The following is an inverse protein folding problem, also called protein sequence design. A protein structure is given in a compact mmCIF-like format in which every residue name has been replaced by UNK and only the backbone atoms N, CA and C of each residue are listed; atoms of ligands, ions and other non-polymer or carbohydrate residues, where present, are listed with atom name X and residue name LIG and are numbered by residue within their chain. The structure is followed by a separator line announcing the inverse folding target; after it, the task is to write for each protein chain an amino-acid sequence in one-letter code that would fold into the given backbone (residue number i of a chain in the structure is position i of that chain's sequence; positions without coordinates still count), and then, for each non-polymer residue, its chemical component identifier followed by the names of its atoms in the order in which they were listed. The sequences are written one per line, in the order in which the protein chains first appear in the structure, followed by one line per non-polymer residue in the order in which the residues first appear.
data_IF_129171577478
#
_entry.id   IF_129171577478
#
_cell.length_a   1.000
_cell.length_b   1.000
_cell.length_c   1.000
_cell.angle_alpha   90.00
_cell.angle_beta   90.00
_cell.angle_gamma   90.00
#
_symmetry.space_group_name_H-M   'P 1'
#
loop_
_entity.id
_entity.type
_entity.pdbx_description
1 polymer ?
#
# COMPACT_ATOMS: atom_id res chain seq x y z
N UNK A 1 -39.09 64.87 -32.37
CA UNK A 1 -38.69 65.90 -33.79
C UNK A 1 -39.75 67.07 -32.92
N UNK A 2 -39.22 68.24 -33.41
CA UNK A 2 -39.79 69.47 -33.20
C UNK A 2 -39.57 70.26 -34.10
N UNK A 3 -40.90 70.35 -35.37
CA UNK A 3 -41.23 70.95 -36.16
C UNK A 3 -42.56 72.53 -36.03
N UNK A 4 -41.66 73.44 -36.35
CA UNK A 4 -42.10 74.63 -36.52
C UNK A 4 -42.47 75.73 -37.87
N UNK A 5 -43.88 75.50 -38.42
CA UNK A 5 -44.17 76.57 -39.66
C UNK A 5 -45.23 77.40 -39.11
N UNK A 6 -44.90 78.26 -39.81
CA UNK A 6 -46.14 79.82 -39.23
C UNK A 6 -46.30 79.37 -38.07
N UNK A 7 -45.86 79.43 -37.11
CA UNK A 7 -46.68 79.76 -35.24
C UNK A 7 -47.19 78.37 -34.84
N UNK A 8 -47.21 77.39 -35.46
CA UNK A 8 -47.82 76.25 -34.76
C UNK A 8 -46.94 75.09 -34.44
N UNK A 9 -46.52 75.11 -33.68
CA UNK A 9 -45.65 73.77 -33.00
C UNK A 9 -46.45 72.67 -32.76
N UNK A 10 -46.28 71.53 -33.40
CA UNK A 10 -46.97 70.43 -33.57
C UNK A 10 -45.32 69.88 -33.07
N UNK A 11 -45.63 68.81 -31.81
CA UNK A 11 -44.61 67.32 -31.19
C UNK A 11 -45.08 66.56 -31.56
N UNK A 12 -43.94 65.81 -32.09
CA UNK A 12 -44.32 64.55 -32.55
C UNK A 12 -43.23 63.38 -31.32
N UNK A 13 -44.04 62.19 -30.24
CA UNK A 13 -43.25 61.63 -29.24
C UNK A 13 -42.96 60.50 -30.11
N UNK A 14 -41.86 60.47 -30.44
CA UNK A 14 -42.02 59.05 -31.10
C UNK A 14 -41.47 57.78 -29.50
N UNK A 15 -42.58 56.86 -28.99
CA UNK A 15 -41.54 56.14 -28.53
C UNK A 15 -40.46 55.05 -28.53
N UNK A 16 -39.47 55.72 -27.61
CA UNK A 16 -38.31 54.51 -27.90
C UNK A 16 -38.37 53.54 -27.05
N UNK A 17 -38.04 52.44 -27.00
CA UNK A 17 -37.81 51.02 -26.44
C UNK A 17 -36.66 51.28 -26.09
N UNK A 18 -36.33 51.30 -24.75
CA UNK A 18 -34.81 50.94 -24.55
C UNK A 18 -34.51 49.64 -24.79
N UNK A 19 -33.96 48.63 -24.99
CA UNK A 19 -33.87 47.04 -24.78
C UNK A 19 -32.81 46.85 -24.23
N UNK A 20 -33.21 45.63 -22.83
CA UNK A 20 -31.94 45.61 -21.62
C UNK A 20 -32.01 44.71 -21.30
N UNK A 21 -30.73 43.97 -21.19
CA UNK A 21 -30.47 42.46 -20.97
C UNK A 21 -31.12 42.57 -19.55
N UNK A 22 -32.29 41.29 -20.15
CA UNK A 22 -33.69 40.85 -18.38
C UNK A 22 -32.57 39.74 -17.61
N UNK A 23 -32.91 38.71 -18.25
CA UNK A 23 -31.99 37.50 -17.93
C UNK A 23 -31.29 36.87 -19.24
N UNK A 24 -30.69 35.42 -18.58
CA UNK A 24 -30.01 34.76 -19.66
C UNK A 24 -30.45 32.97 -19.06
N UNK A 25 -30.49 32.20 -19.70
CA UNK A 25 -30.90 30.67 -19.91
C UNK A 25 -30.17 29.91 -20.50
N UNK A 26 -29.63 28.69 -19.73
CA UNK A 26 -29.42 27.66 -20.88
C UNK A 26 -30.38 26.81 -21.69
N UNK A 27 -30.72 27.18 -22.30
CA UNK A 27 -31.57 26.49 -23.53
C UNK A 27 -31.53 25.02 -23.86
N UNK A 28 -29.59 25.01 -24.08
CA UNK A 28 -29.18 23.57 -24.24
C UNK A 28 -27.97 22.97 -23.14
N UNK A 29 -28.41 22.35 -22.51
CA UNK A 29 -27.03 21.79 -21.20
C UNK A 29 -25.67 21.48 -22.39
N UNK A 30 -24.89 21.78 -21.68
CA UNK A 30 -23.24 20.60 -22.00
C UNK A 30 -23.55 19.20 -22.34
N UNK A 31 -22.32 19.04 -23.66
CA UNK A 31 -22.36 17.46 -23.58
C UNK A 31 -22.31 16.80 -22.32
N UNK A 32 -21.26 17.34 -21.49
CA UNK A 32 -20.86 16.69 -20.34
C UNK A 32 -20.96 16.89 -19.12
N UNK A 33 -22.15 17.00 -18.14
CA UNK A 33 -22.77 17.27 -17.03
C UNK A 33 -21.91 16.47 -15.65
N UNK A 34 -21.40 15.64 -15.92
CA UNK A 34 -20.47 14.22 -14.66
C UNK A 34 -18.96 14.36 -15.13
N UNK A 35 -18.30 14.99 -14.16
CA UNK A 35 -17.05 15.44 -14.00
C UNK A 35 -16.08 14.15 -12.59
N UNK A 36 -15.27 13.91 -13.12
CA UNK A 36 -14.09 13.56 -11.72
C UNK A 36 -13.62 14.65 -11.28
N UNK A 37 -13.07 14.42 -10.01
CA UNK A 37 -12.32 15.09 -9.28
C UNK A 37 -10.93 15.44 -10.32
N UNK A 38 -10.70 16.42 -10.45
CA UNK A 38 -9.37 17.61 -10.63
C UNK A 38 -9.28 17.70 -12.54
N UNK A 39 -11.24 17.06 -12.92
CA UNK A 39 -11.61 17.96 -14.45
C UNK A 39 -12.01 18.89 -14.40
N UNK A 40 -11.71 19.78 -15.92
CA UNK A 40 -12.20 21.10 -15.60
C UNK A 40 -13.70 21.30 -16.68
N UNK A 41 -14.26 21.93 -16.37
CA UNK A 41 -15.81 22.25 -17.17
C UNK A 41 -15.62 22.63 -18.29
N UNK A 42 -16.26 21.95 -19.28
CA UNK A 42 -16.65 21.83 -20.83
C UNK A 42 -17.44 22.30 -21.56
N UNK A 43 -18.09 23.29 -21.81
CA UNK A 43 -19.41 24.23 -22.35
C UNK A 43 -19.58 23.59 -23.69
N UNK A 44 -18.83 22.61 -24.39
CA UNK A 44 -18.74 22.36 -25.48
C UNK A 44 -20.61 21.56 -25.72
N UNK A 45 -21.25 22.06 -26.79
CA UNK A 45 -22.97 21.78 -26.72
C UNK A 45 -23.59 22.63 -26.19
N UNK A 46 -22.98 23.18 -25.29
CA UNK A 46 -23.98 24.51 -24.56
C UNK A 46 -24.33 25.81 -25.25
N UNK A 47 -26.13 25.68 -25.29
CA UNK A 47 -26.39 27.17 -25.96
C UNK A 47 -27.26 28.01 -24.40
N UNK A 48 -26.79 29.20 -24.10
CA UNK A 48 -27.27 30.28 -23.87
C UNK A 48 -27.56 31.78 -24.61
N UNK A 49 -29.22 31.38 -24.25
CA UNK A 49 -30.00 32.07 -24.89
C UNK A 49 -30.38 33.47 -23.46
N UNK A 50 -29.98 34.94 -24.37
CA UNK A 50 -30.49 35.92 -23.27
C UNK A 50 -32.12 36.59 -23.86
N UNK A 51 -32.49 37.01 -22.65
CA UNK A 51 -33.71 37.74 -22.78
C UNK A 51 -33.95 38.79 -22.67
N UNK A 52 -34.65 39.84 -23.42
CA UNK A 52 -34.89 41.42 -22.90
C UNK A 52 -36.03 41.77 -22.80
N UNK A 53 -35.98 43.11 -22.24
CA UNK A 53 -37.11 43.66 -21.50
C UNK A 53 -38.35 44.14 -22.58
N UNK A 54 -37.60 44.30 -23.76
CA UNK A 54 -38.82 44.14 -25.02
C UNK A 54 -39.60 42.74 -25.67
N UNK A 55 -39.64 41.87 -24.63
CA UNK A 55 -39.59 40.40 -25.06
C UNK A 55 -39.34 39.71 -25.84
N UNK A 56 -38.00 40.01 -26.43
CA UNK A 56 -37.20 39.23 -27.78
C UNK A 56 -35.72 38.77 -26.82
N UNK A 57 -35.71 37.50 -27.64
CA UNK A 57 -34.49 36.32 -27.60
C UNK A 57 -33.96 36.42 -28.18
N UNK A 58 -32.22 36.14 -27.92
CA UNK A 58 -31.26 35.71 -28.64
C UNK A 58 -29.84 34.65 -28.23
N UNK A 59 -29.74 33.88 -28.97
CA UNK A 59 -28.57 32.74 -28.62
C UNK A 59 -27.31 33.80 -28.33
N UNK A 60 -26.52 33.75 -27.72
CA UNK A 60 -25.58 34.39 -27.29
C UNK A 60 -24.12 33.70 -26.98
N UNK A 61 -22.92 34.48 -27.37
CA UNK A 61 -21.60 33.98 -27.15
C UNK A 61 -20.90 34.74 -26.74
N UNK A 62 -19.78 34.49 -26.10
CA UNK A 62 -18.87 35.63 -25.18
C UNK A 62 -19.32 35.43 -23.98
N UNK A 63 -20.36 34.52 -23.48
CA UNK A 63 -20.67 34.49 -22.20
C UNK A 63 -18.89 33.86 -21.26
N UNK A 64 -19.03 33.99 -19.84
CA UNK A 64 -17.86 33.43 -18.75
C UNK A 64 -18.55 32.36 -17.95
N UNK A 65 -17.66 31.40 -17.68
CA UNK A 65 -18.23 30.45 -16.52
C UNK A 65 -17.23 30.16 -15.35
N UNK A 66 -17.79 30.39 -14.74
CA UNK A 66 -17.15 29.90 -13.14
C UNK A 66 -17.50 28.82 -12.09
N UNK A 67 -16.25 27.99 -11.27
CA UNK A 67 -14.81 27.75 -11.66
C UNK A 67 -14.98 27.72 -13.23
N UNK A 68 -13.71 27.85 -13.45
CA UNK A 68 -12.97 27.50 -14.75
C UNK A 68 -11.31 26.90 -15.04
N UNK A 69 -11.73 26.50 -13.31
CA UNK A 69 -10.11 25.98 -13.28
C UNK A 69 -10.37 24.12 -12.82
N UNK A 70 -9.66 23.23 -12.39
CA UNK A 70 -10.44 22.24 -12.01
C UNK A 70 -11.44 22.02 -10.77
N UNK A 71 -12.12 21.25 -11.38
CA UNK A 71 -13.28 20.95 -10.02
C UNK A 71 -12.97 20.10 -8.92
N UNK A 72 -13.47 20.24 -7.94
CA UNK A 72 -12.95 19.64 -6.76
C UNK A 72 -14.75 18.92 -6.41
N UNK A 73 -14.51 18.46 -5.36
CA UNK A 73 -16.17 17.40 -4.79
C UNK A 73 -16.63 18.27 -4.45
N UNK A 74 -16.95 19.64 -3.77
CA UNK A 74 -17.49 20.75 -3.50
C UNK A 74 -18.33 21.51 -4.98
N UNK A 75 -18.14 21.09 -5.85
CA UNK A 75 -18.61 21.75 -7.10
C UNK A 75 -19.81 21.46 -7.43
N UNK A 76 -21.25 21.69 -7.14
CA UNK A 76 -22.57 21.01 -7.99
C UNK A 76 -22.80 22.01 -9.10
N UNK A 77 -21.99 23.16 -9.18
CA UNK A 77 -22.87 24.14 -10.60
C UNK A 77 -21.55 24.84 -11.04
N UNK A 78 -21.60 25.30 -12.37
CA UNK A 78 -21.40 25.96 -13.06
C UNK A 78 -22.05 27.23 -12.92
N UNK A 79 -21.38 28.72 -12.56
CA UNK A 79 -22.31 30.08 -12.87
C UNK A 79 -21.58 30.22 -14.33
N UNK A 80 -22.83 30.91 -15.45
CA UNK A 80 -22.28 31.43 -16.53
C UNK A 80 -22.91 32.70 -16.42
N UNK A 81 -22.47 33.47 -16.87
CA UNK A 81 -22.35 35.31 -16.66
C UNK A 81 -22.09 35.84 -18.12
N UNK A 82 -23.35 36.29 -18.54
CA UNK A 82 -23.02 36.71 -19.43
C UNK A 82 -23.02 38.63 -19.83
N UNK A 83 -22.28 39.47 -20.24
CA UNK A 83 -22.67 41.16 -20.41
C UNK A 83 -22.81 41.60 -21.37
N UNK A 84 -24.15 42.52 -21.26
CA UNK A 84 -23.95 43.31 -22.59
C UNK A 84 -24.24 44.95 -21.80
N UNK A 85 -23.70 45.61 -22.80
CA UNK A 85 -23.32 46.70 -21.93
C UNK A 85 -22.76 47.11 -20.43
N UNK A 86 -24.00 47.97 -19.82
CA UNK A 86 -23.23 47.86 -18.29
C UNK A 86 -24.12 46.59 -17.46
N UNK A 87 -24.97 45.57 -18.14
CA UNK A 87 -25.56 45.06 -17.55
C UNK A 87 -25.63 43.27 -17.36
N UNK A 88 -25.07 42.60 -16.36
CA UNK A 88 -24.56 41.19 -15.98
C UNK A 88 -25.50 40.66 -15.82
N UNK A 89 -26.14 39.52 -16.78
CA UNK A 89 -26.86 38.29 -15.47
C UNK A 89 -26.05 37.03 -15.77
N UNK A 90 -26.69 36.59 -14.70
CA UNK A 90 -26.02 35.05 -14.26
C UNK A 90 -27.45 33.53 -14.84
N UNK A 91 -26.90 32.52 -14.84
CA UNK A 91 -27.13 31.55 -14.51
C UNK A 91 -26.89 29.91 -14.18
N UNK A 92 -27.32 29.19 -13.67
CA UNK A 92 -26.53 28.04 -13.20
C UNK A 92 -26.35 26.91 -13.77
N UNK A 93 -25.62 26.21 -14.03
CA UNK A 93 -25.47 24.30 -14.96
C UNK A 93 -25.28 23.71 -13.69
N UNK A 94 -25.85 22.59 -13.56
CA UNK A 94 -25.88 21.56 -12.48
C UNK A 94 -25.02 20.33 -13.22
N UNK A 95 -23.96 20.07 -12.37
CA UNK A 95 -23.06 19.20 -12.39
C UNK A 95 -22.77 17.90 -11.78
N UNK A 96 -22.11 17.00 -11.92
CA UNK A 96 -21.70 16.45 -10.36
C UNK A 96 -19.70 15.86 -10.81
N UNK A 97 -19.53 15.68 -9.44
CA UNK A 97 -18.15 15.75 -9.74
C UNK A 97 -17.59 14.28 -8.87
N UNK A 98 -17.50 13.20 -9.42
CA UNK A 98 -16.77 11.84 -8.95
C UNK A 98 -15.63 11.99 -8.09
N UNK A 99 -15.60 10.94 -6.89
CA UNK A 99 -14.57 10.98 -6.20
C UNK A 99 -13.83 10.27 -7.32
N UNK A 100 -11.90 10.32 -6.59
CA UNK A 100 -10.83 9.07 -7.37
C UNK A 100 -10.28 8.78 -6.21
N UNK A 101 -9.47 7.72 -6.58
CA UNK A 101 -8.42 7.22 -6.11
C UNK A 101 -7.83 8.29 -5.32
N UNK A 102 -7.43 8.15 -4.29
CA UNK A 102 -6.38 9.37 -3.63
C UNK A 102 -4.54 8.68 -3.38
N UNK A 103 -5.02 7.70 -2.46
CA UNK A 103 -3.83 7.05 -2.03
C UNK A 103 -4.53 5.72 -1.56
N UNK A 104 -3.63 4.41 -1.02
CA UNK A 104 -3.57 2.74 -0.44
C UNK A 104 -2.71 3.45 0.58
N UNK A 105 -2.69 2.60 1.80
CA UNK A 105 -2.03 1.68 2.62
C UNK A 105 -2.24 0.65 3.22
N UNK A 106 -1.28 0.50 3.94
CA UNK A 106 -1.49 -1.11 4.42
C UNK A 106 -1.71 -0.44 6.05
N UNK A 107 -3.08 -0.70 6.24
CA UNK A 107 -3.86 -0.31 7.56
C UNK A 107 -3.85 -1.93 8.68
N UNK A 108 -3.49 -2.94 7.97
CA UNK A 108 -3.11 -4.03 8.68
C UNK A 108 -2.36 -5.27 8.56
N UNK A 109 -0.56 -4.94 8.80
CA UNK A 109 0.17 -5.69 8.57
C UNK A 109 -0.31 -7.44 8.27
N UNK A 110 0.27 -7.99 7.54
CA UNK A 110 0.20 -9.61 7.39
C UNK A 110 0.63 -10.31 8.19
N UNK A 111 -0.10 -11.35 8.92
CA UNK A 111 0.45 -12.47 10.00
C UNK A 111 1.62 -12.70 10.03
N UNK A 112 2.27 -12.48 9.06
CA UNK A 112 3.40 -12.87 8.73
C UNK A 112 4.62 -11.82 8.46
N UNK A 113 6.07 -11.21 8.05
CA UNK A 113 6.50 -10.10 8.03
C UNK A 113 8.09 -10.59 8.23
N UNK A 114 8.24 -12.10 8.54
CA UNK A 114 9.73 -12.58 8.66
C UNK A 114 9.52 -13.61 7.60
N UNK A 115 10.58 -13.60 6.80
CA UNK A 115 10.85 -14.90 5.70
C UNK A 115 12.24 -15.52 5.89
N UNK A 116 12.42 -16.71 4.71
CA UNK A 116 13.89 -17.15 4.87
C UNK A 116 13.65 -16.62 3.57
N UNK A 117 14.84 -16.62 2.74
CA UNK A 117 15.06 -16.91 1.09
C UNK A 117 14.52 -18.00 0.45
N UNK A 118 13.64 -17.52 -0.75
CA UNK A 118 12.83 -19.12 -1.08
C UNK A 118 11.40 -18.97 -0.66
N UNK A 119 11.30 -18.53 -0.12
CA UNK A 119 9.24 -18.20 0.52
C UNK A 119 9.19 -17.79 -0.38
N UNK A 120 7.88 -17.82 -0.51
CA UNK A 120 6.68 -16.46 -1.16
C UNK A 120 6.04 -15.56 0.34
N UNK A 121 5.65 -14.72 -0.70
CA UNK A 121 5.17 -13.58 0.72
C UNK A 121 3.60 -14.24 0.49
N UNK A 122 3.01 -14.06 1.83
CA UNK A 122 1.54 -14.32 2.01
C UNK A 122 0.97 -13.02 2.37
N UNK A 123 -0.11 -13.01 1.72
CA UNK A 123 -1.13 -11.37 2.56
C UNK A 123 -2.23 -11.79 3.63
N UNK A 124 -2.27 -13.23 3.96
CA UNK A 124 -2.60 -13.70 4.93
C UNK A 124 -3.07 -12.31 6.51
N UNK A 125 -4.21 -12.32 6.74
CA UNK A 125 -4.42 -11.30 7.82
C UNK A 125 -4.38 -9.68 7.45
N UNK A 126 -3.36 -9.15 5.80
CA UNK A 126 -3.16 -8.06 5.15
C UNK A 126 -4.80 -7.24 5.05
N UNK A 127 -4.59 -5.61 5.57
CA UNK A 127 -6.53 -5.25 5.40
C UNK A 127 -5.05 -4.01 4.38
N UNK A 128 -6.00 -3.63 3.21
CA UNK A 128 -5.36 -2.67 2.25
C UNK A 128 -6.04 -1.57 2.30
N UNK A 129 -6.28 -0.67 2.50
CA UNK A 129 -7.34 0.63 2.76
C UNK A 129 -7.18 1.70 1.65
N UNK A 130 -7.64 2.12 0.52
CA UNK A 130 -8.37 2.76 -0.56
C UNK A 130 -8.76 4.15 0.55
N UNK A 131 -8.50 5.40 -0.05
CA UNK A 131 -8.62 6.68 0.40
C UNK A 131 -8.60 7.81 -1.12
N UNK A 132 -9.91 8.10 -0.70
CA UNK A 132 -10.42 8.92 -1.67
C UNK A 132 -10.15 10.10 -1.80
N UNK A 133 -10.52 11.44 -3.13
CA UNK A 133 -10.41 12.66 -2.98
C UNK A 133 -11.58 13.95 -2.40
N UNK A 134 -12.65 12.77 -1.47
CA UNK A 134 -13.54 13.16 -0.74
C UNK A 134 -13.23 12.66 0.81
N UNK A 135 -12.31 12.38 1.04
CA UNK A 135 -11.93 11.95 2.52
C UNK A 135 -12.63 10.95 2.68
N UNK A 136 -13.30 9.77 1.90
CA UNK A 136 -13.51 8.77 2.24
C UNK A 136 -12.64 7.72 2.24
N UNK A 137 -12.89 6.75 3.01
CA UNK A 137 -12.00 5.50 2.82
C UNK A 137 -12.73 4.00 2.69
N UNK A 138 -12.03 3.11 2.24
CA UNK A 138 -12.81 1.92 2.63
C UNK A 138 -11.64 0.65 2.17
N UNK A 139 -11.60 -0.56 2.92
CA UNK A 139 -11.24 -1.43 2.67
C UNK A 139 -11.21 -1.99 1.27
N UNK A 140 -10.44 -2.59 0.83
CA UNK A 140 -10.08 -3.36 -0.82
C UNK A 140 -9.25 -4.35 -0.81
N UNK A 141 -10.15 -5.22 -1.79
CA UNK A 141 -9.49 -6.45 -2.10
C UNK A 141 -9.33 -6.45 -3.91
N UNK A 142 -8.72 -7.64 -4.31
CA UNK A 142 -8.10 -7.55 -5.68
C UNK A 142 -6.99 -6.13 -6.26
N UNK A 143 -6.31 -6.42 -4.47
CA UNK A 143 -5.13 -5.22 -5.19
C UNK A 143 -3.76 -6.28 -5.47
N UNK A 144 -2.72 -6.05 -6.18
CA UNK A 144 -1.63 -6.42 -6.59
C UNK A 144 -0.63 -6.77 -5.89
N UNK A 145 0.56 -7.29 -5.56
CA UNK A 145 1.79 -7.20 -4.77
C UNK A 145 3.49 -7.57 -5.99
N UNK A 146 4.29 -6.91 -5.71
CA UNK A 146 5.18 -7.52 -6.19
C UNK A 146 6.29 -7.95 -4.88
N UNK A 147 7.48 -8.85 -4.88
CA UNK A 147 7.29 -9.69 -5.87
C UNK A 147 5.96 -10.77 -5.59
N UNK A 148 6.20 -11.55 -6.51
CA UNK A 148 4.94 -12.47 -6.16
C UNK A 148 5.68 -13.75 -6.44
N UNK A 149 6.76 -14.06 -6.92
CA UNK A 149 7.50 -15.34 -6.39
C UNK A 149 8.23 -15.85 -4.98
N UNK A 150 9.79 -16.53 -4.98
CA UNK A 150 10.27 -16.76 -4.27
C UNK A 150 11.00 -15.42 -3.93
N UNK A 151 11.16 -15.08 -2.41
CA UNK A 151 12.20 -13.74 -1.88
C UNK A 151 13.35 -14.11 -1.92
N UNK A 152 14.16 -13.20 -2.36
CA UNK A 152 15.46 -13.30 -2.76
C UNK A 152 15.86 -12.61 -1.03
N UNK A 153 17.24 -13.21 -0.64
CA UNK A 153 17.77 -12.45 0.07
C UNK A 153 17.87 -10.72 -0.21
N UNK A 154 17.92 -9.84 0.85
CA UNK A 154 17.66 -8.36 0.32
C UNK A 154 16.29 -7.39 -0.21
N UNK A 155 15.42 -8.80 -0.25
CA UNK A 155 14.27 -8.30 0.03
C UNK A 155 14.01 -7.55 1.25
N UNK A 156 13.61 -6.17 1.61
CA UNK A 156 13.00 -5.18 2.50
C UNK A 156 11.39 -4.60 2.36
N UNK A 157 10.89 -5.04 1.53
CA UNK A 157 9.51 -4.32 1.05
C UNK A 157 8.83 -4.90 -0.15
N UNK A 158 7.34 -5.54 0.27
CA UNK A 158 6.41 -5.36 -0.79
C UNK A 158 5.83 -4.56 -1.27
N UNK A 159 5.90 -4.68 -2.69
CA UNK A 159 5.25 -3.29 -3.28
C UNK A 159 3.69 -3.51 -3.54
N UNK A 160 2.84 -2.90 -3.03
CA UNK A 160 0.99 -3.48 -3.48
C UNK A 160 0.55 -2.37 -4.35
N UNK A 161 -0.61 -2.81 -5.50
CA UNK A 161 -0.56 -1.38 -6.07
C UNK A 161 -1.84 -2.00 -5.93
N UNK A 162 -2.71 -0.69 -6.40
CA UNK A 162 -4.32 -0.96 -6.49
C UNK A 162 -4.87 -0.42 -7.11
N UNK A 163 -6.00 -0.36 -8.61
CA UNK A 163 -6.70 0.71 -9.42
C UNK A 163 -7.94 0.17 -9.33
N UNK A 164 -8.40 1.58 -9.39
CA UNK A 164 -9.88 2.17 -9.76
C UNK A 164 -9.85 3.59 -10.62
N UNK A 165 -10.79 2.85 -11.43
CA UNK A 165 -11.45 3.81 -12.76
C UNK A 165 -10.41 4.87 -13.33
N UNK A 166 -9.50 3.78 -13.47
CA UNK A 166 -8.07 4.05 -14.02
C UNK A 166 -7.04 4.77 -13.50
N UNK A 167 -7.12 4.51 -12.14
CA UNK A 167 -6.19 5.39 -11.27
C UNK A 167 -5.53 4.52 -10.53
N UNK A 168 -4.26 4.52 -10.64
CA UNK A 168 -3.42 3.06 -10.06
C UNK A 168 -2.33 4.34 -9.15
N UNK A 169 -2.19 3.37 -7.43
CA UNK A 169 -1.70 3.66 -6.71
C UNK A 169 -1.31 2.58 -5.85
N UNK A 170 -0.05 2.88 -4.93
CA UNK A 170 0.69 2.13 -4.50
C UNK A 170 1.31 2.29 -3.23
N UNK A 171 1.88 1.14 -2.68
CA UNK A 171 2.08 1.26 -1.31
C UNK A 171 3.21 0.39 -1.07
N UNK A 172 3.69 0.26 0.14
CA UNK A 172 4.57 -0.89 0.37
C UNK A 172 4.28 -1.54 1.65
N UNK A 173 4.77 -2.67 1.79
CA UNK A 173 4.87 -3.22 2.89
C UNK A 173 6.60 -4.07 3.59
N UNK A 174 6.84 -3.74 4.72
CA UNK A 174 8.15 -4.31 5.27
C UNK A 174 8.17 -5.38 5.77
N UNK A 175 8.72 -6.23 4.89
CA UNK A 175 9.35 -7.39 5.53
C UNK A 175 11.03 -7.65 5.47
N UNK A 176 11.22 -9.00 6.08
CA UNK A 176 12.75 -9.32 6.31
C UNK A 176 12.86 -10.45 5.27
N UNK A 177 14.08 -10.86 5.16
CA UNK A 177 14.11 -11.99 4.44
C UNK A 177 15.96 -12.29 4.79
N UNK A 178 15.63 -13.68 5.31
CA UNK A 178 16.97 -13.97 6.28
C UNK A 178 17.81 -15.51 5.30
N UNK A 179 18.39 -15.06 4.53
CA UNK A 179 19.54 -16.71 4.18
C UNK A 179 20.24 -17.41 4.97
N UNK A 180 19.38 -18.19 4.63
CA UNK A 180 19.77 -20.07 5.53
C UNK A 180 20.89 -20.23 4.30
N UNK A 181 21.99 -20.68 4.89
CA UNK A 181 23.01 -21.45 4.36
C UNK A 181 23.05 -23.02 4.53
N UNK A 182 23.35 -23.65 3.25
CA UNK A 182 23.23 -25.22 3.73
C UNK A 182 23.97 -25.66 4.52
N UNK A 183 25.56 -24.93 4.38
CA UNK A 183 26.19 -24.94 5.70
C UNK A 183 25.59 -25.03 6.95
N UNK A 184 25.69 -25.69 7.93
CA UNK A 184 24.79 -25.63 9.09
C UNK A 184 25.76 -24.68 10.19
N UNK A 185 27.55 -24.96 9.86
CA UNK A 185 28.30 -23.99 10.76
C UNK A 185 28.21 -22.61 9.80
N UNK A 186 28.14 -22.03 9.12
CA UNK A 186 27.57 -20.93 8.30
C UNK A 186 26.75 -20.11 8.96
N UNK A 187 25.54 -20.57 9.53
CA UNK A 187 24.47 -19.90 10.44
C UNK A 187 24.62 -19.89 11.78
N UNK A 188 24.08 -18.36 12.27
CA UNK A 188 24.12 -17.85 13.55
C UNK A 188 22.97 -18.74 14.08
N UNK A 189 23.05 -18.92 15.57
CA UNK A 189 22.40 -19.73 16.43
C UNK A 189 20.63 -19.29 16.27
N UNK A 190 21.32 -17.97 16.63
CA UNK A 190 19.44 -17.31 15.99
C UNK A 190 19.14 -17.65 14.93
N UNK A 191 19.90 -17.70 13.70
CA UNK A 191 19.38 -18.47 12.32
C UNK A 191 18.84 -19.82 13.00
N UNK A 192 19.81 -20.40 13.48
CA UNK A 192 19.43 -21.73 13.31
C UNK A 192 18.01 -21.74 14.30
N UNK A 193 18.26 -21.05 15.46
CA UNK A 193 16.82 -21.24 16.38
C UNK A 193 15.34 -21.38 15.46
N UNK A 194 15.59 -19.46 14.64
CA UNK A 194 14.20 -19.48 13.73
C UNK A 194 13.73 -19.95 12.99
N UNK A 195 14.75 -21.27 12.31
CA UNK A 195 14.75 -22.07 11.48
C UNK A 195 13.80 -23.48 11.88
N UNK A 196 14.30 -23.72 12.96
CA UNK A 196 14.01 -25.03 14.21
C UNK A 196 12.15 -24.34 14.77
N UNK A 197 12.42 -23.16 14.88
CA UNK A 197 10.80 -22.46 15.92
C UNK A 197 9.90 -22.67 14.53
N UNK A 198 10.34 -22.18 12.81
CA UNK A 198 9.19 -22.15 11.88
C UNK A 198 9.13 -24.05 11.71
N UNK A 199 9.99 -25.04 12.15
CA UNK A 199 9.26 -26.66 11.49
C UNK A 199 10.07 -26.94 10.56
N UNK A 200 11.18 -26.11 9.98
CA UNK A 200 11.73 -25.99 8.66
C UNK A 200 13.68 -26.38 8.79
N UNK A 201 13.70 -27.27 9.65
CA UNK A 201 15.82 -27.69 9.82
C UNK A 201 15.97 -28.62 8.99
N UNK A 202 15.12 -29.46 9.00
CA UNK A 202 15.43 -30.82 7.93
C UNK A 202 14.95 -29.86 6.16
N UNK A 203 14.72 -28.70 6.04
CA UNK A 203 14.74 -28.58 4.91
C UNK A 203 16.03 -27.66 4.06
N UNK A 204 16.61 -27.90 5.56
CA UNK A 204 18.18 -26.99 5.26
C UNK A 204 19.32 -28.10 5.70
N UNK A 205 19.43 -28.62 6.17
CA UNK A 205 20.55 -29.56 7.06
C UNK A 205 20.06 -31.49 7.43
N UNK A 206 20.88 -31.56 7.32
CA UNK A 206 20.76 -32.87 7.14
C UNK A 206 21.25 -33.86 9.16
N UNK A 207 20.57 -35.04 9.26
CA UNK A 207 21.67 -35.30 10.60
C UNK A 207 23.19 -35.72 10.58
N UNK A 208 23.54 -35.35 11.14
CA UNK A 208 25.07 -35.47 11.23
C UNK A 208 25.78 -34.20 10.54
N UNK A 209 25.08 -32.99 10.11
CA UNK A 209 25.79 -31.87 9.79
C UNK A 209 26.14 -31.45 10.93
N UNK A 210 27.45 -30.28 10.91
CA UNK A 210 28.26 -29.96 12.11
C UNK A 210 28.35 -28.73 12.35
N UNK A 211 28.28 -28.10 13.92
CA UNK A 211 28.77 -26.83 14.00
C UNK A 211 29.56 -26.42 14.84
N UNK A 212 30.49 -25.88 14.88
CA UNK A 212 31.38 -25.35 16.12
C UNK A 212 31.24 -24.75 17.15
N UNK A 213 31.15 -25.38 18.61
CA UNK A 213 30.77 -23.86 19.54
C UNK A 213 32.52 -23.82 20.35
N UNK A 214 32.46 -22.61 21.18
CA UNK A 214 33.80 -22.32 21.52
C UNK A 214 33.17 -22.44 22.83
N UNK A 215 33.94 -23.36 24.00
CA UNK A 215 33.51 -22.98 25.33
C UNK A 215 34.77 -22.09 26.03
N UNK A 216 33.88 -21.16 26.23
CA UNK A 216 35.36 -20.82 27.73
C UNK A 216 34.61 -21.03 29.41
N UNK A 217 35.46 -20.87 30.38
CA UNK A 217 35.14 -21.28 31.28
C UNK A 217 36.08 -22.05 32.33
N UNK A 218 35.95 -22.11 33.88
CA UNK A 218 36.45 -22.82 34.62
C UNK A 218 35.48 -23.95 35.23
N UNK A 219 35.54 -25.32 35.13
CA UNK A 219 34.19 -25.87 35.59
C UNK A 219 35.26 -27.17 36.85
N UNK A 220 35.17 -26.72 38.50
CA UNK A 220 35.58 -28.06 39.14
C UNK A 220 37.21 -27.78 38.83
N UNK A 221 38.12 -26.33 39.03
CA UNK A 221 39.44 -25.92 38.70
C UNK A 221 40.01 -26.29 36.97
N UNK A 222 39.11 -26.82 36.04
CA UNK A 222 39.56 -26.92 35.19
C UNK A 222 39.25 -25.48 34.51
N UNK A 223 40.14 -25.12 33.60
CA UNK A 223 39.77 -23.70 32.34
C UNK A 223 39.45 -23.91 31.41
N UNK A 224 38.83 -24.09 31.01
CA UNK A 224 38.70 -23.92 29.09
C UNK A 224 38.76 -22.19 28.52
N UNK A 225 39.86 -22.31 27.66
CA UNK A 225 40.24 -21.09 27.01
C UNK A 225 40.12 -21.38 25.60
N UNK A 226 39.03 -21.00 24.90
CA UNK A 226 38.95 -21.25 23.16
C UNK A 226 38.40 -22.70 22.77
N UNK A 227 38.21 -23.90 23.97
CA UNK A 227 37.80 -25.03 23.51
C UNK A 227 36.89 -24.82 22.61
N UNK A 228 37.33 -25.59 21.45
CA UNK A 228 36.82 -25.72 20.15
C UNK A 228 36.08 -26.84 20.03
N UNK A 229 34.55 -27.48 19.74
CA UNK A 229 33.82 -28.77 19.98
C UNK A 229 33.31 -28.48 18.81
N UNK A 230 32.85 -30.10 18.31
CA UNK A 230 31.78 -29.67 17.21
C UNK A 230 30.74 -30.65 17.71
N UNK A 231 29.83 -30.17 17.39
CA UNK A 231 28.51 -30.46 17.91
C UNK A 231 27.45 -30.93 16.29
N UNK A 232 27.02 -32.06 16.34
CA UNK A 232 26.42 -32.20 15.34
C UNK A 232 24.55 -32.55 15.60
N UNK A 233 23.84 -32.59 13.86
CA UNK A 233 22.34 -32.52 14.19
C UNK A 233 22.45 -34.37 14.41
N UNK A 234 21.50 -34.72 15.59
CA UNK A 234 21.08 -35.84 15.76
C UNK A 234 19.74 -36.28 15.47
N UNK A 235 18.68 -35.32 15.14
CA UNK A 235 18.13 -35.69 14.59
C UNK A 235 17.17 -34.66 14.85
N UNK A 236 15.67 -34.56 13.73
CA UNK A 236 14.74 -33.35 13.85
C UNK A 236 13.86 -34.10 14.92
N UNK A 237 12.57 -33.32 15.40
CA UNK A 237 11.57 -33.55 16.02
C UNK A 237 11.22 -35.47 16.82
N UNK A 238 12.40 -35.99 17.02
CA UNK A 238 12.50 -37.42 17.74
C UNK A 238 11.75 -37.55 19.26
N UNK A 239 11.75 -36.24 19.89
CA UNK A 239 11.04 -36.39 20.87
C UNK A 239 10.08 -35.20 21.32
N UNK A 240 9.31 -35.29 20.04
CA UNK A 240 8.10 -34.30 19.97
C UNK A 240 6.75 -34.23 21.07
N UNK A 241 6.85 -35.52 21.80
CA UNK A 241 5.80 -36.00 22.80
C UNK A 241 6.09 -35.19 23.87
N UNK A 242 7.35 -35.01 24.42
CA UNK A 242 7.81 -34.62 25.40
C UNK A 242 8.61 -33.10 25.12
N UNK A 243 9.00 -32.73 24.66
CA UNK A 243 9.84 -31.64 24.20
C UNK A 243 9.21 -30.48 23.03
N UNK A 244 8.20 -31.08 22.81
CA UNK A 244 7.51 -30.25 21.75
C UNK A 244 7.58 -30.21 20.31
N UNK A 245 7.22 -29.52 19.30
CA UNK A 245 7.63 -29.93 17.75
C UNK A 245 8.15 -28.92 17.09
N UNK A 246 8.93 -28.99 16.28
CA UNK A 246 10.16 -28.05 15.76
C UNK A 246 10.95 -28.15 16.53
N UNK A 247 12.06 -29.28 16.62
CA UNK A 247 13.02 -29.44 17.63
C UNK A 247 14.30 -29.65 16.76
N UNK A 248 15.42 -29.27 16.54
CA UNK A 248 16.64 -29.85 16.07
C UNK A 248 17.85 -30.17 17.23
N UNK A 249 17.63 -31.64 17.59
CA UNK A 249 18.19 -32.12 18.50
C UNK A 249 19.65 -32.38 18.28
N UNK A 250 20.66 -31.62 19.58
CA UNK A 250 22.17 -31.36 19.09
C UNK A 250 22.98 -32.62 19.51
N UNK A 251 24.08 -32.61 19.44
CA UNK A 251 24.75 -33.74 20.29
C UNK A 251 26.47 -33.45 20.18
N UNK A 252 26.94 -33.42 21.38
CA UNK A 252 28.22 -33.28 21.73
C UNK A 252 29.20 -34.40 20.55
N UNK A 253 30.17 -34.09 19.62
CA UNK A 253 30.92 -34.86 19.07
C UNK A 253 32.24 -35.64 19.31
N UNK A 254 33.50 -35.35 18.54
CA UNK A 254 34.45 -35.23 19.55
C UNK A 254 35.18 -33.69 19.90
N UNK A 255 36.08 -33.75 20.80
CA UNK A 255 36.84 -32.83 21.41
C UNK A 255 38.12 -33.07 20.70
N UNK A 256 38.63 -32.43 20.45
CA UNK A 256 39.75 -32.46 19.41
C UNK A 256 40.15 -33.74 18.80
N UNK A 257 39.57 -33.93 17.82
CA UNK A 257 39.43 -35.47 17.46
C UNK A 257 39.44 -36.43 18.02
N UNK A 258 39.22 -36.12 19.29
CA UNK A 258 38.93 -37.58 20.42
C UNK A 258 37.31 -37.75 21.07
N UNK A 259 37.09 -39.03 21.65
CA UNK A 259 35.89 -38.94 21.63
C UNK A 259 35.72 -39.12 23.35
N UNK A 260 34.84 -38.24 23.03
CA UNK A 260 34.92 -37.64 24.59
C UNK A 260 33.47 -38.57 25.55
N UNK A 261 34.33 -39.48 26.83
CA UNK A 261 33.36 -40.35 27.58
C UNK A 261 32.68 -39.40 28.41
N UNK A 262 31.35 -39.31 28.33
CA UNK A 262 30.31 -38.93 29.47
C UNK A 262 30.63 -39.12 31.09
N UNK A 263 31.49 -40.22 31.55
CA UNK A 263 31.93 -40.54 32.37
C UNK A 263 32.77 -39.97 33.07
N UNK A 264 32.79 -39.71 34.46
CA UNK A 264 33.43 -39.71 35.70
C UNK A 264 34.19 -40.94 35.42
N UNK A 265 35.83 -41.19 35.81
CA UNK A 265 36.36 -42.92 35.74
C UNK A 265 36.42 -43.34 37.17
N UNK A 266 35.14 -42.32 38.29
CA UNK A 266 35.25 -43.12 39.59
C UNK A 266 34.53 -44.60 39.03
N UNK A 267 33.70 -44.99 38.30
CA UNK A 267 32.75 -45.93 38.65
C UNK A 267 33.63 -47.13 37.36
N UNK A 268 34.67 -47.29 38.05
CA UNK A 268 35.68 -48.57 37.61
C UNK A 268 35.21 -49.94 35.98
N UNK A 269 34.78 -49.43 35.39
CA UNK A 269 34.97 -50.61 33.85
C UNK A 269 34.70 -49.79 32.50
N UNK A 270 36.00 -50.31 32.28
CA UNK A 270 36.00 -49.44 30.16
C UNK A 270 35.37 -50.97 29.96
N UNK A 271 34.61 -49.82 29.53
CA UNK A 271 33.79 -50.69 27.72
C UNK A 271 34.76 -49.80 26.93
N UNK A 272 35.11 -51.07 26.26
CA UNK A 272 35.89 -50.99 25.19
C UNK A 272 35.73 -50.07 24.07
N UNK A 273 34.42 -50.04 23.56
CA UNK A 273 33.23 -49.12 22.66
C UNK A 273 33.03 -47.72 23.20
N UNK A 274 33.53 -46.87 24.28
CA UNK A 274 33.57 -45.41 24.58
C UNK A 274 32.02 -45.48 25.01
N UNK A 275 30.85 -45.69 25.22
CA UNK A 275 29.99 -45.25 25.64
C UNK A 275 29.61 -45.94 26.76
N UNK A 276 29.60 -44.75 28.10
CA UNK A 276 28.76 -44.87 29.42
C UNK A 276 27.89 -44.29 29.19
N UNK A 277 26.74 -44.94 29.38
CA UNK A 277 25.54 -44.69 29.68
C UNK A 277 25.38 -44.47 31.17
N UNK A 278 25.36 -43.61 31.85
CA UNK A 278 24.31 -43.52 33.18
C UNK A 278 22.98 -43.61 33.19
N UNK A 279 22.55 -44.63 34.02
CA UNK A 279 21.16 -45.33 33.84
C UNK A 279 20.81 -44.92 35.42
N UNK A 280 21.09 -44.19 36.06
CA UNK A 280 20.36 -43.46 37.56
C UNK A 280 19.16 -43.10 37.52
#
# INVERSE_FOLDING_TARGET
VNYQRAGIKKTASVPVTVRVLSSIAITTAPTKTAYKYGEIFNPSGMVVTAHYTDGQSRTVTGYTFSPDTALGMSNTTITISYTEGDVTKTTTQAITVAKVLDRIAVTTPPSRTSYFSGESFSTSGMVVTAYYTDDSSAAVSGYTYSPTGALAAGNKTITISYSEGGVTKTTTQAITVTTISTTLNSNSWATIKAVSDAGQGDNYWDVGDTKTITINGTVQGFTFSNLSIAVFILGFNHNSSREGSNRIHFQIGKISNKLVGLCDNSYGSYVSSGFCMNTS
#
